data_IF_072226053378
#
_entry.id   IF_072226053378
#
_cell.length_a   1.000
_cell.length_b   1.000
_cell.length_c   1.000
_cell.angle_alpha   90.00
_cell.angle_beta   90.00
_cell.angle_gamma   90.00
#
_symmetry.space_group_name_H-M   'P 1'
#
loop_
_entity.id
_entity.type
_entity.pdbx_description
1 polymer ?
#
# COMPACT_ATOMS: atom_id res chain seq x y z
N UNK A 1 -11.11 12.98 -24.02
CA UNK A 1 -11.42 11.75 -23.56
C UNK A 1 -10.69 11.35 -21.75
N UNK A 2 -11.50 11.49 -20.91
CA UNK A 2 -11.01 11.36 -19.73
C UNK A 2 -10.51 9.95 -19.09
N UNK A 3 -9.19 9.35 -19.21
CA UNK A 3 -8.60 7.96 -19.07
C UNK A 3 -8.54 7.36 -17.59
N UNK A 4 -9.63 7.05 -17.17
CA UNK A 4 -9.62 6.49 -15.63
C UNK A 4 -8.69 5.21 -16.00
N UNK A 5 -7.56 5.44 -15.57
CA UNK A 5 -6.56 4.04 -15.34
C UNK A 5 -7.37 3.69 -14.54
N UNK A 6 -7.33 2.22 -15.07
CA UNK A 6 -7.76 1.22 -13.82
C UNK A 6 -6.86 0.47 -12.62
N UNK A 7 -6.54 1.48 -11.81
CA UNK A 7 -5.57 1.27 -10.77
C UNK A 7 -6.03 0.57 -10.31
N UNK A 8 -5.69 -0.78 -9.72
CA UNK A 8 -5.58 -1.82 -8.54
C UNK A 8 -6.09 -0.65 -6.91
N UNK A 9 -6.90 -0.87 -6.86
CA UNK A 9 -7.61 -0.41 -5.57
C UNK A 9 -6.30 -0.81 -4.05
N UNK A 10 -6.25 -0.25 -3.79
CA UNK A 10 -5.37 -1.02 -2.58
C UNK A 10 -6.15 -1.84 -1.63
N UNK A 11 -5.19 -3.21 -1.32
CA UNK A 11 -5.83 -3.88 -1.00
C UNK A 11 -6.41 -3.46 0.48
N UNK A 12 -6.64 -2.59 0.89
CA UNK A 12 -7.32 -2.07 2.39
C UNK A 12 -8.53 -1.85 1.74
N UNK A 13 -9.04 -1.54 1.15
CA UNK A 13 -10.35 -1.62 0.65
C UNK A 13 -11.27 -2.94 0.06
N UNK A 14 -10.63 -4.07 0.82
CA UNK A 14 -11.31 -5.12 0.55
C UNK A 14 -11.96 -5.83 2.20
N UNK A 15 -11.22 -4.72 3.49
CA UNK A 15 -11.65 -4.95 4.64
C UNK A 15 -12.66 -4.51 4.91
N UNK A 16 -13.20 -3.35 4.42
CA UNK A 16 -14.45 -2.99 4.58
C UNK A 16 -15.61 -3.89 4.20
N UNK A 17 -15.41 -4.18 2.92
CA UNK A 17 -16.44 -5.22 2.09
C UNK A 17 -16.34 -6.70 2.68
N UNK A 18 -15.32 -6.99 3.50
CA UNK A 18 -15.34 -8.67 3.82
C UNK A 18 -15.86 -8.34 5.10
N UNK A 19 -15.43 -7.45 5.96
CA UNK A 19 -16.21 -6.90 7.29
C UNK A 19 -17.72 -6.97 7.13
N UNK A 20 -18.38 -6.12 6.24
CA UNK A 20 -19.84 -5.57 5.76
C UNK A 20 -20.27 -7.36 5.44
N UNK A 21 -20.04 -7.68 4.74
CA UNK A 21 -20.37 -9.17 3.96
C UNK A 21 -20.44 -10.32 5.19
N UNK A 22 -19.55 -10.26 6.08
CA UNK A 22 -19.73 -11.79 7.27
C UNK A 22 -20.98 -10.96 7.92
N UNK A 23 -20.98 -9.60 8.57
CA UNK A 23 -22.13 -9.31 9.48
C UNK A 23 -23.50 -9.61 8.44
N UNK A 24 -23.50 -9.27 7.81
CA UNK A 24 -24.89 -10.12 7.12
C UNK A 24 -25.31 -11.67 6.82
N UNK A 25 -23.67 -12.61 6.57
CA UNK A 25 -23.68 -14.11 6.87
C UNK A 25 -24.19 -14.11 7.85
N UNK A 26 -23.25 -13.40 9.01
CA UNK A 26 -23.85 -13.76 10.61
C UNK A 26 -25.42 -14.01 11.10
N UNK A 27 -25.72 -12.56 10.65
CA UNK A 27 -27.24 -12.31 11.19
C UNK A 27 -28.25 -13.27 9.91
N UNK A 28 -27.27 -14.07 8.94
CA UNK A 28 -28.46 -15.11 8.17
C UNK A 28 -27.98 -16.72 8.68
N UNK A 29 -26.57 -16.77 9.12
CA UNK A 29 -26.55 -17.94 9.83
C UNK A 29 -27.08 -17.96 11.48
N UNK A 30 -27.54 -16.71 12.48
CA UNK A 30 -28.26 -16.94 13.24
C UNK A 30 -29.45 -16.89 12.82
N UNK A 31 -30.20 -16.48 12.20
CA UNK A 31 -31.66 -16.52 11.59
C UNK A 31 -32.17 -18.09 11.45
N UNK A 32 -31.23 -18.65 10.19
CA UNK A 32 -31.21 -19.95 9.78
C UNK A 32 -31.04 -21.19 11.22
N UNK A 33 -29.87 -20.72 11.98
CA UNK A 33 -30.05 -21.52 13.05
C UNK A 33 -31.12 -21.52 14.35
N UNK A 34 -31.88 -20.34 14.09
CA UNK A 34 -33.17 -20.06 15.22
C UNK A 34 -34.24 -20.80 14.60
N UNK A 35 -34.59 -20.78 13.02
CA UNK A 35 -35.30 -21.11 12.25
C UNK A 35 -35.22 -23.00 12.50
N UNK A 36 -34.05 -23.24 12.60
CA UNK A 36 -33.32 -24.84 12.76
C UNK A 36 -34.33 -25.29 14.09
N UNK A 37 -34.14 -24.67 15.23
CA UNK A 37 -33.85 -24.95 16.21
C UNK A 37 -35.43 -25.08 16.79
N UNK A 38 -36.26 -23.95 16.04
CA UNK A 38 -37.67 -24.20 16.55
C UNK A 38 -38.48 -25.33 15.34
N UNK A 39 -37.65 -25.43 14.56
CA UNK A 39 -37.79 -26.82 13.76
C UNK A 39 -37.92 -28.21 14.65
N UNK A 40 -36.78 -28.19 15.45
CA UNK A 40 -37.02 -29.59 16.35
C UNK A 40 -35.14 -29.94 16.01
N UNK A 41 -34.77 -29.38 15.04
CA UNK A 41 -33.10 -29.88 14.89
C UNK A 41 -32.53 -29.69 15.68
N UNK A 42 -31.37 -30.66 16.76
CA UNK A 42 -30.40 -30.19 17.11
C UNK A 42 -29.48 -29.62 16.02
N UNK A 43 -29.37 -28.35 16.46
CA UNK A 43 -28.19 -27.03 15.92
C UNK A 43 -27.09 -26.86 16.78
N UNK A 44 -26.51 -28.31 17.83
CA UNK A 44 -25.72 -28.31 18.83
C UNK A 44 -23.94 -28.08 17.74
N UNK A 45 -23.42 -26.67 17.05
CA UNK A 45 -22.29 -26.48 15.91
C UNK A 45 -21.87 -25.24 16.72
N UNK A 46 -21.19 -25.14 17.78
CA UNK A 46 -19.57 -24.10 17.68
C UNK A 46 -18.64 -25.01 17.12
N UNK A 47 -17.88 -23.49 16.14
CA UNK A 47 -17.91 -22.72 15.92
C UNK A 47 -19.23 -22.38 15.01
N UNK A 48 -19.48 -20.53 15.07
CA UNK A 48 -20.19 -19.98 13.85
C UNK A 48 -19.19 -20.08 12.26
N UNK A 49 -20.07 -21.14 11.60
CA UNK A 49 -18.62 -21.25 10.13
C UNK A 49 -18.47 -19.87 9.51
N UNK A 50 -19.60 -19.21 9.75
CA UNK A 50 -19.20 -17.50 8.91
C UNK A 50 -18.06 -16.74 10.08
N UNK A 51 -18.14 -17.15 10.99
CA UNK A 51 -17.28 -16.16 11.92
C UNK A 51 -15.58 -17.21 11.82
N UNK A 52 -15.46 -18.52 11.22
CA UNK A 52 -14.40 -18.76 10.63
C UNK A 52 -13.74 -18.46 9.64
N UNK A 53 -14.38 -18.52 8.68
CA UNK A 53 -14.55 -17.30 7.48
C UNK A 53 -14.05 -16.79 7.20
N UNK A 54 -14.31 -15.70 8.34
CA UNK A 54 -13.95 -14.49 8.66
C UNK A 54 -12.28 -14.27 9.15
N UNK A 55 -12.60 -15.35 10.07
CA UNK A 55 -10.95 -14.79 11.12
C UNK A 55 -9.77 -15.38 9.86
N UNK A 56 -10.31 -16.78 8.94
CA UNK A 56 -9.27 -17.24 7.77
C UNK A 56 -8.79 -16.00 6.60
N UNK A 57 -10.35 -15.32 6.50
CA UNK A 57 -10.34 -14.05 5.88
C UNK A 57 -9.02 -12.83 6.21
N UNK A 58 -8.99 -12.69 7.03
CA UNK A 58 -8.02 -11.41 7.83
C UNK A 58 -6.32 -12.62 8.21
N UNK A 59 -6.34 -13.59 8.28
CA UNK A 59 -5.15 -14.53 7.69
C UNK A 59 -4.39 -14.55 6.57
N UNK A 60 -5.50 -14.73 5.53
CA UNK A 60 -4.84 -14.91 4.19
C UNK A 60 -4.31 -13.73 3.88
N UNK A 61 -5.60 -12.42 4.22
CA UNK A 61 -4.87 -11.17 3.61
C UNK A 61 -3.78 -10.81 4.48
N UNK A 62 -3.41 -10.96 5.45
CA UNK A 62 -2.26 -10.36 5.94
C UNK A 62 -1.01 -10.98 5.52
N UNK A 63 -1.23 -12.51 4.55
CA UNK A 63 0.05 -13.14 4.14
C UNK A 63 0.13 -12.01 2.85
N UNK A 64 -1.02 -12.23 2.15
CA UNK A 64 -0.98 -11.53 0.58
C UNK A 64 -0.45 -10.23 0.58
N UNK A 65 -1.04 -9.28 1.50
CA UNK A 65 -0.27 -7.95 1.91
C UNK A 65 1.17 -8.13 2.20
N UNK A 66 2.26 -9.34 3.28
CA UNK A 66 2.95 -10.18 3.44
C UNK A 66 3.75 -10.18 1.66
N UNK A 67 3.41 -11.27 0.90
CA UNK A 67 4.07 -11.30 -0.08
C UNK A 67 4.26 -9.88 -1.08
N UNK A 68 3.29 -9.19 -0.87
CA UNK A 68 3.22 -7.73 -1.71
C UNK A 68 3.93 -6.70 -0.94
N UNK A 69 3.95 -6.55 -0.42
CA UNK A 69 4.98 -5.33 0.94
C UNK A 69 6.27 -5.34 1.11
N UNK A 70 5.96 -7.02 1.31
CA UNK A 70 7.20 -7.28 1.82
C UNK A 70 7.44 -6.69 3.17
N UNK A 71 6.87 -6.39 4.49
CA UNK A 71 6.28 -6.09 5.16
C UNK A 71 5.80 -6.85 6.28
N UNK A 72 6.51 -6.80 7.82
CA UNK A 72 6.31 -8.12 8.62
C UNK A 72 4.80 -8.12 9.65
N UNK A 73 4.77 -6.62 9.40
CA UNK A 73 3.35 -6.20 10.20
C UNK A 73 2.13 -6.29 9.77
N UNK A 74 2.32 -6.60 8.50
CA UNK A 74 0.97 -7.13 7.99
C UNK A 74 0.22 -8.69 8.55
N UNK A 75 1.11 -9.57 8.14
CA UNK A 75 0.96 -11.07 8.69
C UNK A 75 0.91 -11.00 10.11
N UNK A 76 1.96 -10.38 10.34
CA UNK A 76 1.22 -10.43 12.35
C UNK A 76 0.00 -9.95 12.76
N UNK A 77 -0.42 -8.85 12.76
CA UNK A 77 -1.55 -7.99 12.38
C UNK A 77 -2.85 -8.95 11.99
N UNK A 78 -2.53 -9.41 10.86
CA UNK A 78 -3.79 -10.84 10.01
C UNK A 78 -3.77 -12.03 11.42
N UNK A 79 -2.85 -12.28 11.49
CA UNK A 79 -2.91 -13.85 12.18
C UNK A 79 -3.11 -13.07 13.77
N UNK A 80 -3.18 -12.12 14.22
CA UNK A 80 -3.63 -11.43 15.39
C UNK A 80 -5.30 -11.57 15.58
N UNK A 81 -5.85 -10.48 14.43
CA UNK A 81 -6.98 -10.19 14.34
C UNK A 81 -8.36 -11.50 13.77
N UNK A 82 -7.32 -12.59 13.40
CA UNK A 82 -7.58 -13.81 12.95
C UNK A 82 -8.39 -14.46 13.92
N UNK A 83 -7.10 -14.84 14.56
CA UNK A 83 -7.10 -15.95 16.13
C UNK A 83 -7.95 -15.28 17.07
N UNK A 84 -8.20 -13.51 17.13
CA UNK A 84 -9.22 -12.49 18.11
C UNK A 84 -10.90 -13.05 17.82
N UNK A 85 -10.41 -12.71 16.36
CA UNK A 85 -12.07 -13.62 15.57
C UNK A 85 -12.31 -14.61 15.45
N UNK A 86 -11.83 -15.80 15.32
CA UNK A 86 -12.04 -17.29 15.65
C UNK A 86 -12.32 -17.14 17.29
N UNK A 87 -11.52 -16.81 17.86
CA UNK A 87 -11.86 -16.90 19.91
C UNK A 87 -13.56 -16.50 20.05
N UNK A 88 -14.01 -15.20 19.03
CA UNK A 88 -15.19 -14.59 19.38
C UNK A 88 -16.53 -15.74 19.46
N UNK A 89 -16.44 -16.40 18.61
CA UNK A 89 -17.24 -17.96 17.87
C UNK A 89 -17.45 -18.43 19.17
N UNK A 90 -16.63 -18.57 20.46
CA UNK A 90 -16.62 -19.44 21.26
C UNK A 90 -17.01 -18.65 22.78
N UNK A 91 -17.39 -17.05 22.79
CA UNK A 91 -18.11 -16.32 23.45
C UNK A 91 -19.30 -16.02 23.64
N UNK A 92 -19.61 -16.20 22.49
CA UNK A 92 -21.32 -15.86 22.07
C UNK A 92 -22.21 -17.23 22.04
N UNK A 93 -23.50 -17.26 22.46
CA UNK A 93 -24.34 -16.71 23.96
C UNK A 93 -24.59 -18.07 24.96
N UNK A 94 -24.00 -19.16 24.77
CA UNK A 94 -24.41 -20.29 25.16
C UNK A 94 -23.30 -20.71 26.54
N UNK A 95 -21.97 -20.22 26.52
CA UNK A 95 -21.65 -20.18 27.83
C UNK A 95 -21.33 -19.36 29.01
N UNK A 96 -21.83 -19.40 30.10
CA UNK A 96 -22.15 -18.74 31.03
C UNK A 96 -20.65 -18.51 32.15
N UNK A 97 -19.60 -19.41 31.31
CA UNK A 97 -18.31 -19.48 31.96
C UNK A 97 -17.16 -19.71 31.04
N UNK A 98 -17.27 -18.22 29.98
CA UNK A 98 -16.09 -18.52 28.91
C UNK A 98 -14.69 -18.44 29.90
N UNK A 99 -14.49 -18.38 30.73
CA UNK A 99 -13.18 -19.21 31.70
C UNK A 99 -11.94 -18.67 30.56
N UNK A 100 -10.99 -19.65 30.37
CA UNK A 100 -9.61 -19.54 29.64
C UNK A 100 -9.86 -18.67 28.29
N UNK A 101 -10.85 -19.32 27.58
CA UNK A 101 -11.26 -18.22 26.51
C UNK A 101 -11.69 -16.63 26.11
N UNK A 102 -12.21 -16.65 27.51
CA UNK A 102 -12.71 -15.03 27.14
C UNK A 102 -11.29 -14.05 27.88
N UNK A 103 -10.96 -14.61 28.90
CA UNK A 103 -9.23 -13.91 29.50
C UNK A 103 -8.25 -14.03 28.12
N UNK A 104 -8.30 -15.38 27.19
CA UNK A 104 -7.63 -15.17 26.44
C UNK A 104 -8.02 -13.97 25.19
N UNK A 105 -8.70 -13.89 25.03
CA UNK A 105 -9.50 -13.16 23.65
C UNK A 105 -9.54 -11.41 24.02
N UNK A 106 -9.01 -11.41 25.99
CA UNK A 106 -9.26 -9.85 26.03
C UNK A 106 -7.78 -9.60 26.33
N UNK A 107 -7.10 -10.58 26.22
CA UNK A 107 -5.16 -10.53 26.02
C UNK A 107 -5.06 -10.03 24.52
N UNK A 108 -5.49 -11.14 23.52
CA UNK A 108 -5.24 -10.95 22.88
C UNK A 108 -6.24 -9.52 22.04
N UNK A 109 -7.12 -9.11 22.43
CA UNK A 109 -7.80 -7.80 21.99
C UNK A 109 -6.63 -6.25 22.43
N UNK A 110 -5.94 -6.73 23.89
CA UNK A 110 -4.94 -5.50 24.41
C UNK A 110 -3.96 -5.67 23.52
N UNK A 111 -3.28 -6.82 23.03
CA UNK A 111 -2.17 -7.26 22.14
C UNK A 111 -2.41 -6.18 20.98
N UNK A 112 -3.48 -6.93 20.00
CA UNK A 112 -3.88 -5.79 18.93
C UNK A 112 -3.61 -4.52 19.09
N UNK A 113 -4.25 -3.69 20.19
CA UNK A 113 -3.90 -2.25 20.48
C UNK A 113 -2.91 -2.30 20.27
N UNK A 114 -1.83 -2.55 21.65
CA UNK A 114 -0.80 -2.49 21.63
C UNK A 114 0.51 -2.64 19.98
N UNK A 115 -0.26 -3.86 19.96
CA UNK A 115 0.67 -3.77 18.33
C UNK A 115 0.78 -3.05 17.31
N UNK A 116 -0.51 -1.99 17.38
CA UNK A 116 -0.83 -1.24 16.46
C UNK A 116 -0.23 0.14 17.04
N UNK A 117 -0.19 0.42 18.06
CA UNK A 117 0.38 1.83 18.69
C UNK A 117 2.19 1.66 18.39
N UNK A 118 2.57 0.32 18.95
CA UNK A 118 4.07 0.45 18.55
C UNK A 118 4.42 0.66 17.41
N UNK A 119 3.40 -0.25 16.55
CA UNK A 119 3.95 -0.15 14.97
C UNK A 119 3.29 1.11 13.96
N UNK A 120 2.54 2.20 14.86
CA UNK A 120 1.79 3.27 14.09
C UNK A 120 2.64 3.84 12.86
N UNK A 121 3.84 4.24 13.75
CA UNK A 121 5.02 5.00 12.59
C UNK A 121 5.14 4.35 11.64
N UNK A 122 5.17 3.03 11.45
CA UNK A 122 5.46 2.24 10.13
C UNK A 122 4.04 1.97 9.27
N UNK A 123 2.78 1.95 9.87
CA UNK A 123 1.63 1.41 9.21
C UNK A 123 1.01 2.93 8.64
N UNK A 124 1.64 4.36 9.23
CA UNK A 124 1.43 5.57 8.58
C UNK A 124 2.00 6.11 7.45
N UNK A 125 3.34 5.70 7.69
CA UNK A 125 4.54 5.90 6.60
C UNK A 125 4.10 5.04 5.53
N UNK A 126 3.74 3.80 5.66
CA UNK A 126 3.52 2.92 4.80
C UNK A 126 2.50 3.42 3.64
N UNK A 127 1.44 3.53 4.08
CA UNK A 127 0.13 4.33 3.82
C UNK A 127 0.31 5.31 2.78
N UNK A 128 1.11 6.15 3.52
CA UNK A 128 1.39 8.25 3.12
C UNK A 128 2.24 7.84 1.52
N UNK A 129 3.11 6.88 1.74
CA UNK A 129 4.28 6.32 0.69
C UNK A 129 3.52 6.25 -0.72
N UNK A 130 2.45 5.12 -0.23
CA UNK A 130 1.79 4.11 -1.04
C UNK A 130 0.85 5.13 -2.29
N UNK A 131 0.56 5.71 -1.62
CA UNK A 131 -1.12 6.77 -1.85
C UNK A 131 0.24 7.82 -2.56
N UNK A 132 1.06 8.40 -2.01
CA UNK A 132 1.29 9.56 -3.24
C UNK A 132 2.67 8.73 -4.50
N UNK A 133 3.08 7.48 -4.11
CA UNK A 133 3.68 6.58 -4.99
C UNK A 133 2.59 6.40 -6.28
N UNK A 134 1.15 6.22 -5.90
CA UNK A 134 0.00 6.12 -6.95
C UNK A 134 0.13 7.45 -7.50
N UNK A 135 -0.20 8.35 -6.99
CA UNK A 135 -0.29 9.76 -7.69
C UNK A 135 0.65 10.41 -8.58
N UNK A 136 1.58 9.88 -7.54
CA UNK A 136 2.96 10.27 -8.86
C UNK A 136 3.10 9.48 -10.25
N UNK A 137 3.00 8.25 -10.34
CA UNK A 137 2.06 7.24 -11.34
C UNK A 137 0.89 7.65 -12.29
N UNK A 138 -0.03 8.20 -11.47
CA UNK A 138 -1.21 9.15 -12.13
C UNK A 138 -0.41 10.11 -13.27
N UNK A 139 0.09 11.08 -12.57
CA UNK A 139 0.55 12.64 -13.09
C UNK A 139 1.36 11.89 -13.86
N UNK A 140 2.15 10.96 -13.99
CA UNK A 140 3.30 10.34 -15.10
C UNK A 140 2.51 10.42 -16.30
N UNK A 141 1.15 9.12 -15.97
CA UNK A 141 0.34 7.91 -16.79
C UNK A 141 -0.18 9.35 -17.60
N UNK A 142 -1.01 10.16 -16.96
CA UNK A 142 -1.84 11.19 -17.98
C UNK A 142 -1.34 12.02 -19.20
N UNK A 143 -0.35 12.07 -19.38
CA UNK A 143 0.35 12.61 -20.56
C UNK A 143 0.86 11.92 -21.48
N UNK A 144 0.53 10.84 -21.37
CA UNK A 144 0.87 9.44 -22.48
C UNK A 144 -0.77 9.37 -23.45
N UNK A 145 -0.41 9.34 -24.45
CA UNK A 145 -1.24 8.99 -25.56
C UNK A 145 -1.31 8.11 -26.07
N UNK A 146 -0.14 7.38 -26.57
CA UNK A 146 0.09 6.00 -27.46
C UNK A 146 0.73 4.91 -26.99
N UNK A 147 -0.10 3.73 -26.93
CA UNK A 147 -0.02 2.42 -26.83
C UNK A 147 0.98 1.27 -27.94
N UNK A 148 2.38 1.62 -27.75
CA UNK A 148 3.09 0.62 -28.28
C UNK A 148 4.34 0.53 -27.85
N UNK A 149 4.68 -0.50 -26.88
CA UNK A 149 6.16 -1.03 -26.40
C UNK A 149 6.11 -2.27 -25.26
N UNK A 150 7.22 -2.43 -26.01
CA UNK A 150 7.24 -3.76 -24.97
C UNK A 150 8.27 -3.13 -23.73
N UNK A 151 8.22 -4.05 -22.25
CA UNK A 151 8.78 -3.75 -21.10
C UNK A 151 10.14 -3.84 -21.52
N UNK A 152 11.49 -2.91 -20.50
CA UNK A 152 13.04 -3.15 -20.41
C UNK A 152 13.19 -2.55 -18.89
N UNK A 153 14.03 -4.06 -18.28
CA UNK A 153 13.82 -3.35 -16.91
C UNK A 153 15.56 -1.97 -17.24
N UNK A 154 15.96 -1.46 -18.04
CA UNK A 154 17.30 -0.84 -18.11
C UNK A 154 16.71 0.30 -17.58
N UNK A 155 17.74 1.26 -16.72
CA UNK A 155 17.62 2.70 -16.00
C UNK A 155 17.27 3.25 -17.62
N UNK A 156 16.35 3.81 -17.98
CA UNK A 156 15.76 5.38 -18.54
C UNK A 156 16.56 6.61 -18.54
N UNK A 157 17.37 7.34 -19.64
CA UNK A 157 18.46 8.23 -19.83
C UNK A 157 17.32 9.20 -19.84
N UNK A 158 17.05 10.54 -19.16
CA UNK A 158 16.22 11.30 -19.24
C UNK A 158 16.85 12.70 -20.08
N UNK A 159 18.13 12.98 -20.27
CA UNK A 159 19.06 14.39 -20.39
C UNK A 159 19.51 14.59 -19.08
N UNK A 160 20.00 16.09 -19.14
CA UNK A 160 20.72 16.72 -18.18
C UNK A 160 20.17 18.19 -17.90
N UNK A 161 19.68 18.28 -16.93
CA UNK A 161 19.75 19.58 -15.64
C UNK A 161 20.65 20.10 -15.31
N UNK A 162 21.13 20.92 -15.30
CA UNK A 162 21.86 21.40 -14.47
C UNK A 162 20.98 21.99 -12.72
N UNK A 163 21.66 21.31 -11.96
CA UNK A 163 21.37 21.13 -10.80
C UNK A 163 22.57 21.07 -9.57
N UNK A 164 22.38 21.97 -8.94
CA UNK A 164 23.56 21.98 -7.54
C UNK A 164 23.28 20.89 -6.57
N UNK A 165 24.28 20.08 -6.22
CA UNK A 165 24.06 19.04 -4.93
C UNK A 165 23.56 19.57 -3.90
N UNK A 166 23.34 21.04 -3.22
CA UNK A 166 22.82 21.30 -2.60
C UNK A 166 21.28 21.72 -3.05
N UNK A 167 20.98 21.85 -4.20
CA UNK A 167 19.75 21.52 -4.33
C UNK A 167 19.25 20.56 -4.08
N UNK A 168 19.40 19.58 -5.06
CA UNK A 168 19.45 18.09 -4.94
C UNK A 168 19.02 17.72 -3.77
N UNK A 169 19.70 17.89 -2.56
CA UNK A 169 19.41 17.17 -1.24
C UNK A 169 18.50 18.06 -0.52
N UNK A 170 18.16 19.28 -1.04
CA UNK A 170 16.98 20.17 -0.54
C UNK A 170 15.97 19.74 -1.00
N UNK A 171 15.45 19.59 -2.36
CA UNK A 171 14.45 18.38 -2.67
C UNK A 171 14.36 17.66 -2.35
N UNK A 172 15.44 16.20 -1.94
CA UNK A 172 15.18 14.86 -2.01
C UNK A 172 14.77 15.50 -0.17
N UNK A 173 15.12 16.01 0.85
CA UNK A 173 14.41 15.69 2.02
C UNK A 173 12.88 16.43 1.77
N UNK A 174 13.07 17.46 1.12
CA UNK A 174 11.34 18.33 1.06
C UNK A 174 10.08 17.12 0.46
N UNK A 175 10.88 16.28 -0.84
CA UNK A 175 9.83 14.97 -1.14
C UNK A 175 9.90 13.65 0.18
N UNK A 176 10.81 14.01 1.00
CA UNK A 176 10.80 13.01 2.11
C UNK A 176 9.91 13.01 3.09
N UNK A 177 10.51 14.31 3.42
CA UNK A 177 9.54 15.28 4.03
C UNK A 177 7.56 15.13 3.94
N UNK A 178 7.60 15.16 3.00
CA UNK A 178 6.21 15.00 2.36
C UNK A 178 5.53 13.30 2.01
N UNK A 179 6.45 12.92 2.35
CA UNK A 179 5.96 11.49 1.92
C UNK A 179 5.79 11.10 0.89
N UNK A 180 6.69 11.79 -0.91
CA UNK A 180 7.16 11.18 -1.51
C UNK A 180 8.16 10.21 -2.51
N UNK A 181 8.88 10.51 -1.72
CA UNK A 181 9.81 9.45 -2.22
C UNK A 181 10.79 8.94 -1.02
N UNK A 182 11.67 8.33 -0.85
CA UNK A 182 12.75 7.82 0.08
C UNK A 182 13.73 8.17 -0.28
N UNK A 183 14.77 8.94 -0.19
CA UNK A 183 15.84 9.19 -0.72
C UNK A 183 16.82 8.23 -0.01
N UNK A 184 18.04 7.91 -1.32
CA UNK A 184 19.15 6.97 -0.92
C UNK A 184 20.20 8.15 -0.85
N UNK A 185 21.34 8.21 -0.36
CA UNK A 185 22.37 9.38 -0.57
C UNK A 185 23.55 8.66 -1.11
N UNK A 186 24.08 8.79 -2.14
CA UNK A 186 24.71 8.44 -2.77
C UNK A 186 26.49 9.16 -3.39
N UNK A 187 27.37 8.88 -2.76
CA UNK A 187 28.67 9.94 -3.02
C UNK A 187 28.25 10.97 -4.21
N UNK A 188 27.99 11.07 -5.64
CA UNK A 188 27.58 12.02 -6.51
C UNK A 188 26.22 12.14 -6.94
N UNK A 189 25.45 11.14 -6.34
CA UNK A 189 24.04 11.06 -6.44
C UNK A 189 22.85 11.14 -5.72
N UNK A 190 21.65 11.73 -5.69
CA UNK A 190 20.85 11.04 -5.03
C UNK A 190 19.44 10.11 -5.74
N UNK A 191 19.03 9.16 -5.29
CA UNK A 191 18.57 8.21 -6.24
C UNK A 191 17.12 8.08 -4.79
N UNK A 192 16.39 8.88 -5.54
CA UNK A 192 14.71 8.95 -5.03
C UNK A 192 13.81 7.62 -5.32
N UNK A 193 13.22 7.02 -4.19
CA UNK A 193 12.98 5.74 -4.15
C UNK A 193 11.53 5.83 -4.21
N UNK A 194 10.35 5.03 -4.75
CA UNK A 194 8.79 5.16 -4.88
C UNK A 194 8.21 4.06 -5.23
N UNK A 195 7.05 3.24 -4.58
CA UNK A 195 6.57 2.35 -4.99
C UNK A 195 5.55 2.24 -4.20
N UNK A 196 4.69 1.49 -5.43
CA UNK A 196 3.20 1.20 -5.36
C UNK A 196 3.03 -0.36 -4.62
N UNK A 197 4.05 -1.22 -4.79
CA UNK A 197 3.82 -2.47 -4.55
C UNK A 197 5.15 -3.14 -3.69
N UNK A 198 6.00 -1.95 -2.97
CA UNK A 198 6.86 -2.33 -1.82
C UNK A 198 6.55 -1.25 -0.96
N UNK A 199 6.89 -1.44 -0.09
CA UNK A 199 6.45 -1.22 1.55
C UNK A 199 8.06 -0.24 1.28
N UNK A 200 8.28 0.97 1.32
CA UNK A 200 9.62 1.95 1.19
C UNK A 200 10.31 1.94 2.62
N UNK A 201 9.71 1.70 3.50
CA UNK A 201 10.47 1.43 4.79
C UNK A 201 11.11 0.06 5.19
N UNK A 202 11.17 -0.65 4.47
CA UNK A 202 11.69 -2.12 4.37
C UNK A 202 12.77 -2.58 3.47
N UNK A 203 12.68 -1.41 2.39
CA UNK A 203 13.63 -1.23 1.36
C UNK A 203 15.35 -0.95 2.23
N UNK A 204 15.78 -1.71 1.56
CA UNK A 204 17.46 -0.93 1.72
C UNK A 204 18.40 -0.78 0.55
N UNK A 205 17.68 -1.18 -0.74
CA UNK A 205 18.65 -0.71 -1.73
C UNK A 205 17.26 -0.06 -2.23
N UNK A 206 17.67 0.82 -3.18
CA UNK A 206 16.44 2.25 -4.11
C UNK A 206 16.46 0.48 -5.27
N UNK A 207 17.54 -0.18 -5.92
CA UNK A 207 17.51 -0.77 -7.34
C UNK A 207 15.88 -1.96 -6.86
N UNK A 208 15.52 -2.29 -5.59
CA UNK A 208 14.63 -3.30 -5.74
C UNK A 208 13.55 -2.43 -5.86
N UNK A 209 12.92 -1.20 -6.08
CA UNK A 209 11.86 -0.30 -6.26
C UNK A 209 12.57 0.38 -7.78
N UNK A 210 10.54 0.97 -8.06
CA UNK A 210 11.14 2.55 -9.06
C UNK A 210 11.86 3.43 -7.72
N UNK A 211 12.83 4.17 -8.80
CA UNK A 211 13.68 5.23 -8.27
C UNK A 211 14.01 5.88 -9.57
N UNK A 212 14.37 7.33 -9.08
CA UNK A 212 14.91 8.34 -10.10
C UNK A 212 16.20 8.63 -9.06
N UNK A 213 17.16 8.15 -10.14
CA UNK A 213 18.34 8.95 -9.77
C UNK A 213 18.80 10.39 -10.44
N UNK A 214 19.25 11.19 -9.83
CA UNK A 214 20.02 12.62 -10.26
C UNK A 214 21.31 12.73 -9.69
N UNK A 215 22.59 13.17 -10.67
CA UNK A 215 23.98 13.42 -10.16
C UNK A 215 24.08 15.07 -10.51
N UNK A 216 25.42 14.93 -9.46
CA UNK A 216 25.24 16.58 -9.74
C UNK A 216 25.81 17.15 -10.65
N UNK A 217 26.42 16.43 -11.71
CA UNK A 217 26.37 16.81 -13.03
C UNK A 217 25.24 17.08 -13.90
N UNK A 218 23.99 16.70 -13.77
CA UNK A 218 22.56 17.17 -14.20
C UNK A 218 21.77 15.41 -14.68
N UNK A 219 23.02 15.07 -14.86
CA UNK A 219 22.12 13.36 -15.26
C UNK A 219 20.75 12.93 -14.70
N UNK A 220 20.08 12.56 -15.38
CA UNK A 220 18.70 11.84 -14.99
C UNK A 220 18.67 10.53 -14.91
N UNK A 221 18.62 9.76 -14.63
CA UNK A 221 18.39 8.27 -14.57
C UNK A 221 17.07 7.88 -13.95
N UNK A 222 15.74 7.41 -14.86
CA UNK A 222 14.51 6.40 -14.15
C UNK A 222 14.99 4.92 -14.41
N UNK A 223 14.38 3.52 -13.31
CA UNK A 223 14.24 2.94 -12.96
C UNK A 223 12.28 2.52 -12.49
N UNK A 224 12.16 2.18 -13.76
CA UNK A 224 10.61 1.41 -13.01
C UNK A 224 10.64 0.20 -13.11
N UNK A 225 10.06 -0.91 -11.66
CA UNK A 225 10.16 -1.71 -11.19
C UNK A 225 9.28 -2.40 -12.29
N UNK A 226 9.87 -3.62 -12.43
CA UNK A 226 8.57 -4.43 -13.43
C UNK A 226 7.16 -4.99 -12.40
N UNK A 227 7.04 -5.06 -11.37
CA UNK A 227 6.09 -5.16 -10.51
C UNK A 227 4.97 -3.80 -10.70
N UNK A 228 5.89 -2.82 -10.63
CA UNK A 228 4.82 -1.40 -10.92
C UNK A 228 4.61 -0.45 -12.33
N UNK A 229 5.37 -1.16 -12.94
CA UNK A 229 5.06 -1.30 -14.47
C UNK A 229 3.64 -2.48 -14.71
N UNK A 230 3.62 -3.36 -14.16
CA UNK A 230 2.59 -4.43 -14.60
C UNK A 230 1.30 -3.58 -14.35
N UNK A 231 0.92 -2.65 -12.98
CA UNK A 231 -0.30 -1.94 -12.68
C UNK A 231 -0.94 -1.28 -14.31
N UNK A 232 0.58 -0.65 -14.89
CA UNK A 232 0.27 0.08 -16.37
C UNK A 232 0.08 -0.65 -17.68
N UNK A 233 0.89 -1.59 -17.59
CA UNK A 233 1.18 -2.51 -19.39
C UNK A 233 -0.04 -2.61 -19.81
N UNK A 234 -1.29 -2.20 -19.60
CA UNK A 234 -2.74 -2.32 -20.14
C UNK A 234 -2.69 -0.74 -21.54
N UNK A 235 -1.90 0.21 -20.25
CA UNK A 235 -2.15 1.36 -20.78
C UNK A 235 -0.98 2.33 -21.46
N UNK A 236 -0.01 1.94 -21.37
CA UNK A 236 1.04 3.03 -21.56
C UNK A 236 2.34 1.97 -22.14
N UNK A 237 3.32 2.39 -23.06
CA UNK A 237 4.90 2.81 -23.82
C UNK A 237 5.58 2.58 -22.07
N UNK A 238 6.22 1.57 -21.69
CA UNK A 238 7.32 2.11 -20.73
C UNK A 238 8.35 2.98 -20.58
N UNK A 239 9.41 2.97 -21.86
CA UNK A 239 9.77 4.47 -22.11
C UNK A 239 9.27 5.55 -21.62
N UNK A 240 7.59 5.97 -22.59
CA UNK A 240 6.76 7.04 -22.69
C UNK A 240 6.62 7.45 -20.95
N UNK A 241 6.76 6.13 -19.90
CA UNK A 241 5.99 6.32 -19.09
C UNK A 241 7.67 6.53 -17.92
N UNK A 242 8.89 6.16 -18.43
CA UNK A 242 9.88 6.21 -18.04
C UNK A 242 10.29 7.91 -18.40
N UNK A 243 9.99 8.88 -19.49
CA UNK A 243 10.30 9.34 -19.87
C UNK A 243 9.30 10.79 -19.23
N UNK A 244 7.98 10.52 -19.20
CA UNK A 244 7.35 11.47 -18.51
C UNK A 244 7.58 11.05 -16.74
N UNK A 245 7.55 10.21 -16.51
CA UNK A 245 8.13 10.57 -14.92
C UNK A 245 9.42 11.52 -15.03
N UNK A 246 10.30 11.34 -15.96
CA UNK A 246 11.75 12.09 -15.65
C UNK A 246 11.42 13.72 -15.81
N UNK A 247 10.35 13.95 -16.68
CA UNK A 247 10.35 15.15 -16.71
C UNK A 247 9.27 15.83 -15.57
N UNK A 248 8.38 14.58 -15.02
CA UNK A 248 7.57 14.97 -13.84
C UNK A 248 8.91 15.89 -12.69
N UNK A 249 9.95 14.36 -12.24
CA UNK A 249 11.20 14.94 -11.59
C UNK A 249 11.62 16.59 -11.96
N UNK A 250 12.26 16.63 -12.85
CA UNK A 250 12.24 17.85 -14.02
C UNK A 250 12.20 18.97 -13.42
N UNK A 251 10.41 18.90 -13.58
CA UNK A 251 9.24 20.08 -13.03
C UNK A 251 9.41 20.21 -11.36
N UNK A 252 9.11 19.36 -10.98
CA UNK A 252 9.74 19.54 -9.17
C UNK A 252 10.41 19.85 -8.89
N UNK A 253 11.93 20.03 -9.10
CA UNK A 253 13.29 20.62 -9.14
C UNK A 253 13.14 21.76 -9.59
N UNK A 254 12.44 22.41 -11.07
CA UNK A 254 12.58 23.89 -11.02
C UNK A 254 11.09 24.22 -10.45
N UNK A 255 10.09 23.60 -9.70
CA UNK A 255 9.56 24.30 -8.56
C UNK A 255 10.40 24.13 -7.87
N UNK A 256 11.20 23.76 -7.06
CA UNK A 256 11.76 24.25 -5.58
C UNK A 256 12.65 25.10 -5.70
N UNK A 257 13.50 24.87 -7.38
CA UNK A 257 14.74 25.95 -7.64
C UNK A 257 13.93 27.72 -7.33
N UNK A 258 12.79 27.43 -7.92
CA UNK A 258 11.72 28.83 -8.02
C UNK A 258 11.02 29.17 -6.58
N UNK A 259 11.21 28.17 -5.50
CA UNK A 259 10.63 28.47 -4.33
C UNK A 259 9.28 28.08 -4.17
N UNK A 260 8.85 27.59 -5.56
CA UNK A 260 7.13 27.33 -5.25
C UNK A 260 7.18 25.69 -5.13
N UNK A 261 7.54 25.13 -4.49
CA UNK A 261 7.90 23.85 -4.02
C UNK A 261 6.27 23.56 -3.62
N UNK A 262 5.29 24.29 -3.04
CA UNK A 262 3.73 23.82 -2.69
C UNK A 262 3.51 23.38 -3.59
N UNK A 263 3.33 23.97 -5.07
CA UNK A 263 2.75 23.50 -6.32
C UNK A 263 3.26 22.18 -6.75
N UNK A 264 4.19 21.39 -6.05
CA UNK A 264 4.50 20.05 -6.12
C UNK A 264 3.14 19.11 -5.34
N UNK A 265 2.58 19.59 -4.10
CA UNK A 265 1.59 18.75 -3.53
C UNK A 265 0.63 19.28 -3.69
N UNK A 266 0.06 20.95 -4.73
CA UNK A 266 -0.90 20.87 -5.23
C UNK A 266 -1.22 19.96 -6.46
N UNK A 267 -0.24 20.12 -7.86
CA UNK A 267 0.00 18.89 -8.85
C UNK A 267 -0.21 17.47 -8.57
N UNK A 268 0.43 17.09 -7.23
CA UNK A 268 0.26 15.57 -6.86
C UNK A 268 -1.16 15.23 -6.38
N UNK A 269 -1.89 15.97 -5.94
CA UNK A 269 -3.01 15.90 -4.78
C UNK A 269 -4.30 16.14 -6.25
N UNK A 270 -3.80 16.72 -7.28
CA UNK A 270 -5.07 17.35 -8.45
C UNK A 270 -4.84 16.00 -9.28
N UNK A 271 -4.14 14.72 -9.42
CA UNK A 271 -4.29 13.85 -9.87
C UNK A 271 -4.87 12.81 -9.11
N UNK A 272 -6.72 12.56 -9.77
CA UNK A 272 -7.66 12.18 -9.13
C UNK A 272 -7.52 10.97 -10.00
#
# INVERSE_FOLDING_TARGET
>A
MNYRSKIRMSIGWIYPIGIFSSYILLLLEYELRRVLRQGGYDSWGIPYITIILVSLMFIILGILQWFRYRNWIYPVLGFLMGITTAQASFIFPDYDNAGIIGLTYFICFIIIILFIIINWSSLYHHERFEINSRRLFRLAAERIIETSDGFTERPYSAGSIEATKDELLGLSRYLHANFIVRPFYLDDSVSMAFSMNKSLIVVEDPSEVSHVTMDSHGKISIKISEKDYRDYRHSLSFDRLCASMADLFIRFLEYYKNGHESRILSELKSAR
#
